data_IF_673316924083
#
_entry.id   IF_673316924083
#
_cell.length_a   1.000
_cell.length_b   1.000
_cell.length_c   1.000
_cell.angle_alpha   90.00
_cell.angle_beta   90.00
_cell.angle_gamma   90.00
#
_symmetry.space_group_name_H-M   'P 1'
#
loop_
_entity.id
_entity.type
_entity.pdbx_description
1 polymer ?
#
# COMPACT_ATOMS: atom_id res chain seq x y z
N UNK A 1 -17.26 -9.08 14.68
CA UNK A 1 -16.41 -8.40 15.35
C UNK A 1 -15.67 -7.68 15.62
N UNK A 2 -15.56 -6.06 16.01
CA UNK A 2 -14.72 -5.48 15.20
C UNK A 2 -13.76 -5.85 16.54
N UNK A 3 -12.22 -5.78 15.70
CA UNK A 3 -11.21 -5.66 16.29
C UNK A 3 -10.59 -4.04 16.51
N UNK A 4 -10.93 -3.34 17.87
CA UNK A 4 -10.23 -2.47 17.95
C UNK A 4 -8.70 -2.02 17.93
N UNK A 5 -8.08 -1.91 17.22
CA UNK A 5 -6.54 -1.55 17.34
C UNK A 5 -6.45 0.01 17.90
N UNK A 6 -5.68 -0.50 18.98
CA UNK A 6 -5.25 0.65 19.49
C UNK A 6 -3.82 1.57 19.58
N UNK A 7 -4.28 2.94 19.11
CA UNK A 7 -3.33 3.62 18.38
C UNK A 7 -2.88 4.32 19.28
N UNK A 8 -1.66 4.13 19.65
CA UNK A 8 -1.16 4.90 21.11
C UNK A 8 0.09 6.30 20.07
N UNK A 9 -0.48 7.27 20.51
CA UNK A 9 -0.53 9.07 19.63
C UNK A 9 0.85 9.33 21.12
N UNK A 10 1.82 9.26 20.39
CA UNK A 10 3.34 9.83 20.80
C UNK A 10 2.94 11.58 20.39
N UNK A 11 3.21 12.45 21.52
CA UNK A 11 3.02 13.77 21.03
C UNK A 11 4.15 14.30 21.01
N UNK A 12 5.50 14.37 20.59
CA UNK A 12 6.43 15.60 20.31
C UNK A 12 6.16 17.14 20.00
N UNK A 13 6.86 17.44 21.31
CA UNK A 13 6.61 18.65 21.06
C UNK A 13 7.94 19.39 20.68
N UNK A 14 8.00 20.08 19.42
CA UNK A 14 9.24 21.23 18.67
C UNK A 14 8.97 22.22 19.41
N UNK A 15 9.50 23.02 20.20
CA UNK A 15 10.06 24.23 20.36
C UNK A 15 10.40 25.50 19.09
N UNK A 16 10.26 26.46 18.51
CA UNK A 16 10.95 26.78 17.78
C UNK A 16 11.85 28.00 18.39
N UNK A 17 12.81 28.04 17.33
CA UNK A 17 13.57 29.21 17.11
C UNK A 17 13.53 30.24 15.98
N UNK A 18 13.55 31.53 15.85
CA UNK A 18 13.05 31.99 14.69
C UNK A 18 14.69 32.70 14.48
N UNK A 19 15.33 33.02 13.29
CA UNK A 19 16.29 34.38 12.94
C UNK A 19 15.41 34.99 11.35
N UNK A 20 14.57 35.82 11.64
CA UNK A 20 14.98 37.06 10.34
C UNK A 20 16.56 37.62 9.53
N UNK A 21 16.44 37.42 8.60
CA UNK A 21 16.94 38.85 8.27
C UNK A 21 17.08 39.24 6.54
N UNK A 22 16.19 40.70 6.31
CA UNK A 22 16.13 41.25 5.44
C UNK A 22 17.04 41.66 4.40
N UNK A 23 16.80 41.42 3.09
CA UNK A 23 17.40 42.79 2.37
C UNK A 23 16.54 42.44 1.08
N UNK A 24 15.97 43.30 0.19
CA UNK A 24 15.93 43.82 -0.77
C UNK A 24 16.23 44.95 -1.43
N UNK A 25 16.61 45.35 -2.93
CA UNK A 25 15.87 45.01 -3.97
C UNK A 25 16.89 44.94 -5.43
N UNK A 26 16.73 45.01 -6.75
CA UNK A 26 16.78 46.08 -7.59
C UNK A 26 16.35 45.28 -8.88
N UNK A 27 15.75 45.93 -9.78
CA UNK A 27 14.82 45.82 -11.09
C UNK A 27 16.13 45.45 -11.99
N UNK A 28 15.20 44.58 -13.45
CA UNK A 28 15.41 45.21 -14.39
C UNK A 28 14.70 44.20 -15.78
N UNK A 29 13.42 45.10 -15.59
CA UNK A 29 12.62 44.64 -17.28
C UNK A 29 13.01 44.27 -18.36
N UNK A 30 12.09 43.19 -18.78
CA UNK A 30 12.50 43.08 -20.34
C UNK A 30 10.58 41.94 -20.95
N UNK A 31 10.13 42.58 -21.24
CA UNK A 31 8.90 41.95 -21.76
C UNK A 31 9.16 40.86 -23.29
N UNK A 32 8.21 39.76 -23.19
CA UNK A 32 7.70 39.26 -24.19
C UNK A 32 6.25 38.59 -23.81
N UNK A 33 5.39 38.96 -24.52
CA UNK A 33 3.97 38.04 -24.77
C UNK A 33 4.24 37.06 -25.63
N UNK A 34 3.71 35.79 -25.50
CA UNK A 34 2.71 34.72 -26.33
C UNK A 34 2.21 33.86 -25.64
N UNK A 35 0.83 34.60 -25.43
CA UNK A 35 -0.48 34.10 -24.85
C UNK A 35 -0.90 33.01 -25.95
N UNK A 36 -0.91 31.53 -25.37
CA UNK A 36 -1.44 30.37 -26.16
C UNK A 36 -2.52 29.73 -24.87
N UNK A 37 -3.68 30.03 -25.18
CA UNK A 37 -4.23 29.50 -24.30
C UNK A 37 -4.50 27.99 -24.69
N UNK A 38 -4.57 26.90 -24.26
CA UNK A 38 -5.20 25.24 -23.80
C UNK A 38 -5.25 24.81 -22.98
N UNK A 39 -6.92 25.21 -22.73
CA UNK A 39 -7.43 24.38 -21.51
C UNK A 39 -7.93 23.01 -21.67
N UNK A 40 -7.04 22.03 -20.72
CA UNK A 40 -7.18 20.46 -21.14
C UNK A 40 -7.46 20.17 -19.33
N UNK A 41 -8.42 20.23 -19.23
CA UNK A 41 -9.04 19.67 -17.91
C UNK A 41 -8.18 18.12 -17.71
N UNK A 42 -7.34 18.10 -17.30
CA UNK A 42 -6.56 17.00 -16.68
C UNK A 42 -7.40 16.45 -15.70
N UNK A 43 -8.26 15.40 -15.88
CA UNK A 43 -8.97 14.90 -15.22
C UNK A 43 -7.84 14.02 -14.20
N UNK A 44 -8.04 14.57 -12.96
CA UNK A 44 -7.50 13.54 -11.54
C UNK A 44 -7.68 12.35 -11.10
N UNK A 45 -6.94 11.18 -12.21
CA UNK A 45 -7.08 9.82 -12.11
C UNK A 45 -5.43 9.39 -12.43
N UNK A 46 -5.09 10.09 -12.08
CA UNK A 46 -4.10 8.77 -12.46
C UNK A 46 -2.66 9.09 -11.12
N UNK A 47 -2.56 9.29 -10.05
CA UNK A 47 -1.60 9.89 -9.17
C UNK A 47 -1.03 8.50 -8.26
N UNK A 48 -1.80 7.30 -8.18
CA UNK A 48 -1.26 6.42 -7.16
C UNK A 48 -0.32 5.46 -7.74
N UNK A 49 -0.80 4.90 -9.33
CA UNK A 49 0.18 3.94 -9.42
C UNK A 49 1.55 4.12 -10.39
N UNK A 50 1.51 5.61 -10.68
CA UNK A 50 3.28 5.68 -11.41
C UNK A 50 3.97 6.23 -10.46
N UNK A 51 4.38 5.95 -9.50
CA UNK A 51 5.66 5.96 -8.73
C UNK A 51 5.80 5.07 -7.33
N UNK A 52 5.11 3.94 -7.45
CA UNK A 52 4.90 3.38 -6.41
C UNK A 52 6.26 1.91 -7.02
N UNK A 53 7.07 0.88 -6.15
CA UNK A 53 7.33 0.60 -6.68
C UNK A 53 6.15 -0.91 -6.65
N UNK A 54 6.41 -2.22 -7.31
CA UNK A 54 5.52 -3.13 -7.78
C UNK A 54 5.45 -4.06 -6.53
N UNK A 55 4.68 -4.50 -6.36
CA UNK A 55 4.61 -6.10 -5.13
C UNK A 55 5.98 -6.75 -5.23
N UNK A 56 6.46 -7.47 -6.11
CA UNK A 56 7.49 -8.33 -6.78
C UNK A 56 8.30 -7.51 -6.66
N UNK A 57 8.98 -6.29 -6.27
CA UNK A 57 10.30 -5.84 -5.77
C UNK A 57 9.99 -5.38 -4.76
N UNK A 58 8.55 -5.65 -3.86
CA UNK A 58 9.17 -5.39 -2.48
C UNK A 58 8.96 -6.53 -1.85
N UNK A 59 8.25 -7.92 -2.54
CA UNK A 59 8.94 -9.11 -2.13
C UNK A 59 10.29 -9.59 -2.37
N UNK A 60 10.42 -8.95 -3.71
CA UNK A 60 11.93 -9.29 -3.77
C UNK A 60 13.31 -8.47 -2.43
N UNK A 61 13.27 -7.32 -2.19
CA UNK A 61 13.38 -6.54 -0.93
C UNK A 61 13.83 -7.51 0.38
N UNK A 62 11.93 -8.31 0.85
CA UNK A 62 12.30 -9.20 2.03
C UNK A 62 13.28 -10.46 1.67
N UNK A 63 13.13 -11.11 0.00
CA UNK A 63 13.33 -12.19 0.21
C UNK A 63 14.99 -12.22 -0.04
N UNK A 64 15.39 -11.38 -0.29
CA UNK A 64 17.35 -11.20 -0.33
C UNK A 64 17.66 -11.28 1.26
N UNK A 65 16.81 -11.18 2.11
CA UNK A 65 17.25 -10.74 3.30
C UNK A 65 16.56 -12.20 4.23
N UNK A 66 15.11 -12.72 3.97
CA UNK A 66 14.55 -14.16 4.77
C UNK A 66 14.58 -15.01 3.93
N UNK A 67 15.96 -15.15 2.79
CA UNK A 67 15.38 -16.75 1.78
C UNK A 67 14.91 -17.50 2.34
N UNK A 68 15.11 -18.08 3.14
CA UNK A 68 14.58 -19.41 3.84
C UNK A 68 12.72 -19.23 4.18
N UNK A 69 12.24 -17.93 4.74
CA UNK A 69 11.40 -17.49 5.27
C UNK A 69 9.71 -17.70 4.33
N UNK A 70 8.88 -19.18 4.50
CA UNK A 70 7.31 -18.54 3.84
C UNK A 70 6.88 -17.52 4.16
N UNK A 71 5.99 -16.82 3.16
CA UNK A 71 5.22 -15.43 3.32
C UNK A 71 4.06 -15.77 3.96
N UNK A 72 3.51 -15.73 4.74
CA UNK A 72 1.96 -15.75 5.70
C UNK A 72 1.40 -14.66 5.34
N UNK A 73 1.38 -13.78 4.82
CA UNK A 73 0.48 -12.47 4.46
C UNK A 73 1.11 -11.37 3.84
N UNK A 74 0.84 -11.03 2.86
CA UNK A 74 0.98 -9.57 2.56
C UNK A 74 0.31 -8.53 2.28
N UNK A 75 0.24 -7.29 2.65
CA UNK A 75 -0.60 -6.03 2.69
C UNK A 75 0.12 -4.69 2.16
N UNK A 76 -1.03 -3.94 1.30
CA UNK A 76 -0.56 -2.62 0.98
C UNK A 76 -1.47 -1.45 1.23
N UNK A 77 -1.00 -0.70 1.96
CA UNK A 77 -1.40 0.28 2.27
C UNK A 77 -1.46 1.71 2.41
N UNK A 78 -2.33 2.85 2.09
CA UNK A 78 -2.57 3.89 2.29
C UNK A 78 -2.49 4.91 3.06
N UNK A 79 -1.93 4.96 3.76
CA UNK A 79 -1.89 6.16 4.86
C UNK A 79 -1.67 7.53 4.78
N UNK A 80 -2.50 8.30 4.93
CA UNK A 80 -2.01 9.73 5.21
C UNK A 80 -1.41 10.19 3.71
N UNK A 81 -1.55 9.65 2.79
CA UNK A 81 -1.01 9.61 1.34
C UNK A 81 0.46 9.10 1.66
N UNK A 82 1.04 8.05 2.48
CA UNK A 82 2.37 7.65 2.09
C UNK A 82 1.95 5.55 1.98
N UNK A 83 1.94 5.40 0.97
CA UNK A 83 1.85 4.21 0.41
C UNK A 83 3.26 3.17 1.12
N UNK A 84 2.83 2.09 1.64
CA UNK A 84 3.98 0.88 1.67
C UNK A 84 3.14 -0.79 1.61
N UNK A 85 4.08 -0.95 1.95
CA UNK A 85 3.63 -2.96 2.15
C UNK A 85 4.35 -3.07 3.35
N UNK A 86 3.68 -4.50 3.91
CA UNK A 86 3.67 -4.93 5.05
C UNK A 86 4.19 -6.62 4.98
N UNK A 87 4.99 -7.01 4.61
CA UNK A 87 5.38 -8.41 4.67
C UNK A 87 5.14 -9.05 5.94
N UNK A 88 4.57 -10.15 6.44
CA UNK A 88 4.54 -11.35 6.99
C UNK A 88 4.97 -12.37 7.01
N UNK A 89 5.97 -13.47 7.35
CA UNK A 89 6.08 -14.32 7.36
C UNK A 89 7.01 -15.26 7.99
N UNK A 90 7.38 -16.56 8.55
CA UNK A 90 7.82 -17.56 9.07
C UNK A 90 8.85 -18.32 8.62
N UNK A 91 9.91 -18.85 9.35
CA UNK A 91 10.40 -19.86 9.24
C UNK A 91 10.31 -20.64 10.19
N UNK A 92 11.15 -22.13 10.73
CA UNK A 92 11.25 -22.80 11.53
C UNK A 92 11.04 -22.12 12.90
N UNK A 93 11.39 -21.26 13.12
CA UNK A 93 11.49 -20.70 15.01
C UNK A 93 11.09 -19.57 14.82
N UNK A 94 11.18 -18.78 13.80
CA UNK A 94 10.47 -17.19 13.82
C UNK A 94 9.55 -16.81 13.31
N UNK A 95 9.43 -15.51 13.72
CA UNK A 95 7.90 -14.55 12.76
C UNK A 95 9.10 -13.70 12.47
N UNK A 96 8.81 -13.03 11.38
CA UNK A 96 9.36 -11.96 10.27
C UNK A 96 8.58 -11.10 10.20
N UNK A 97 8.48 -9.70 10.08
CA UNK A 97 7.74 -8.90 9.68
C UNK A 97 8.50 -7.71 9.09
N UNK A 98 8.20 -7.30 7.70
CA UNK A 98 8.84 -6.34 7.27
C UNK A 98 8.06 -5.25 6.73
N UNK A 99 7.90 -3.89 7.02
CA UNK A 99 7.31 -2.35 6.52
C UNK A 99 8.00 -2.22 5.39
N UNK A 100 8.01 -1.69 4.12
CA UNK A 100 8.77 -1.67 2.66
C UNK A 100 8.21 -0.16 2.42
N UNK A 101 8.56 0.86 2.52
CA UNK A 101 8.35 2.47 1.35
C UNK A 101 7.70 2.13 -0.15
N UNK A 102 6.67 1.69 -0.46
CA UNK A 102 6.05 1.85 -2.09
C UNK A 102 7.09 2.75 -2.83
N UNK A 103 7.40 4.04 -2.35
CA UNK A 103 7.51 4.96 -3.42
C UNK A 103 8.56 4.50 -3.66
N UNK A 104 10.21 3.79 -2.73
CA UNK A 104 11.33 3.88 -3.19
C UNK A 104 11.91 2.29 -2.74
N UNK A 105 11.32 1.50 -1.75
CA UNK A 105 12.07 0.15 -1.68
C UNK A 105 12.61 0.06 -0.61
N UNK A 106 12.61 1.96 0.18
CA UNK A 106 13.16 1.61 1.29
C UNK A 106 12.45 0.59 2.51
N UNK A 107 13.38 -0.31 3.47
CA UNK A 107 12.96 -0.65 4.90
C UNK A 107 12.52 0.30 5.80
N UNK A 108 11.03 0.52 6.30
CA UNK A 108 10.79 1.50 7.56
C UNK A 108 10.79 0.86 8.30
N UNK A 109 10.31 -0.63 8.93
CA UNK A 109 10.51 -1.66 9.91
C UNK A 109 10.86 -2.87 9.72
N UNK A 110 11.65 -3.62 10.30
CA UNK A 110 12.03 -4.87 10.14
C UNK A 110 12.54 -5.62 11.84
N UNK A 111 11.26 -6.40 11.77
CA UNK A 111 11.06 -7.30 13.23
C UNK A 111 11.70 -8.91 12.53
N UNK A 112 12.40 -9.26 13.65
CA UNK A 112 12.48 -11.10 13.42
C UNK A 112 11.95 -11.16 15.50
N UNK A 113 11.61 -12.28 15.52
CA UNK A 113 11.22 -13.13 16.99
C UNK A 113 10.88 -14.54 16.96
N UNK A 114 11.16 -14.85 18.35
CA UNK A 114 10.57 -15.79 18.27
C UNK A 114 9.48 -16.59 18.39
N UNK A 115 8.64 -17.63 17.44
CA UNK A 115 7.45 -18.06 17.49
C UNK A 115 7.35 -19.54 17.46
N UNK A 116 5.93 -19.90 17.32
CA UNK A 116 5.35 -21.42 17.28
C UNK A 116 4.85 -20.99 15.92
N UNK A 117 5.92 -21.94 14.72
CA UNK A 117 5.31 -21.83 13.42
C UNK A 117 4.80 -22.74 13.40
N UNK A 118 4.85 -23.92 13.70
CA UNK A 118 4.10 -25.23 13.65
C UNK A 118 2.93 -25.11 13.02
N UNK A 119 2.00 -24.47 13.23
CA UNK A 119 0.46 -24.33 12.63
C UNK A 119 0.25 -23.69 11.23
N UNK A 120 1.34 -22.39 10.86
CA UNK A 120 1.18 -21.62 10.10
C UNK A 120 1.28 -21.92 8.97
N UNK A 121 0.66 -21.11 7.99
CA UNK A 121 -0.16 -21.12 6.56
C UNK A 121 1.23 -19.90 5.09
N UNK A 122 1.54 -20.28 4.25
CA UNK A 122 2.03 -19.73 3.44
C UNK A 122 0.92 -19.58 2.35
N UNK A 123 1.29 -18.18 2.01
CA UNK A 123 0.46 -18.53 0.94
C UNK A 123 0.98 -18.66 -0.63
N UNK A 124 0.48 -18.91 -1.56
CA UNK A 124 1.10 -19.24 -2.94
C UNK A 124 1.55 -17.70 -3.83
N UNK A 125 2.76 -17.92 -3.36
CA UNK A 125 3.22 -16.29 -4.09
C UNK A 125 3.53 -16.67 -5.71
N UNK A 126 3.00 -17.79 -5.99
CA UNK A 126 3.27 -17.31 -7.69
C UNK A 126 1.65 -16.66 -8.05
N UNK A 127 0.96 -16.76 -7.46
CA UNK A 127 -0.02 -15.52 -7.56
C UNK A 127 -0.28 -14.31 -7.57
N UNK A 128 1.15 -13.60 -7.00
CA UNK A 128 1.23 -12.37 -6.42
C UNK A 128 1.13 -11.31 -8.28
N UNK A 129 1.32 -12.20 -9.02
CA UNK A 129 1.67 -11.16 -10.44
C UNK A 129 0.49 -10.98 -11.08
N UNK A 130 -1.06 -11.74 -10.50
CA UNK A 130 -2.55 -11.07 -10.85
C UNK A 130 -3.30 -10.04 -9.59
N UNK A 131 -2.35 -10.17 -8.91
CA UNK A 131 -2.87 -8.46 -7.78
C UNK A 131 -2.87 -7.69 -8.79
N UNK A 132 -2.11 -6.93 -9.60
CA UNK A 132 -2.75 -5.62 -10.58
C UNK A 132 -3.55 -5.92 -11.38
N UNK A 133 -4.05 -6.99 -11.81
CA UNK A 133 -5.11 -7.38 -12.56
C UNK A 133 -6.35 -7.10 -11.70
N UNK A 134 -7.13 -7.82 -10.34
CA UNK A 134 -7.53 -8.26 -9.52
C UNK A 134 -7.81 -6.64 -9.11
N UNK A 135 -6.83 -5.83 -9.01
CA UNK A 135 -7.27 -4.44 -8.43
C UNK A 135 -7.93 -3.55 -9.51
N UNK A 136 -7.20 -3.37 -10.49
CA UNK A 136 -8.05 -3.09 -11.62
C UNK A 136 -9.27 -3.30 -12.26
N UNK A 137 -9.96 -4.36 -12.06
CA UNK A 137 -11.47 -4.92 -12.19
C UNK A 137 -12.15 -4.29 -11.03
N UNK A 138 -11.20 -4.32 -9.97
CA UNK A 138 -12.34 -4.04 -8.70
C UNK A 138 -12.35 -2.87 -8.79
N UNK A 139 -11.25 -1.64 -8.99
CA UNK A 139 -11.53 -0.40 -9.38
C UNK A 139 -12.82 -0.30 -10.30
N UNK A 140 -12.56 -0.90 -11.67
CA UNK A 140 -13.17 -0.76 -12.66
C UNK A 140 -14.91 -1.33 -12.50
N UNK A 141 -15.10 -2.06 -11.23
CA UNK A 141 -16.19 -2.56 -11.01
C UNK A 141 -17.17 -1.70 -9.66
N UNK A 142 -16.28 -1.04 -8.73
CA UNK A 142 -16.76 -0.10 -8.16
C UNK A 142 -17.24 1.43 -8.68
N UNK A 143 -16.37 1.37 -9.71
CA UNK A 143 -16.81 2.50 -10.36
C UNK A 143 -15.62 3.85 -10.72
N UNK A 144 -15.60 4.51 -11.38
CA UNK A 144 -14.55 5.85 -11.76
C UNK A 144 -14.01 6.94 -10.60
N UNK A 145 -15.16 6.69 -9.42
CA UNK A 145 -15.65 7.44 -8.28
C UNK A 145 -14.01 7.10 -7.15
N UNK A 146 -13.89 5.83 -7.24
CA UNK A 146 -12.73 4.94 -6.33
C UNK A 146 -12.00 4.65 -7.06
N UNK A 147 -10.80 4.92 -5.52
CA UNK A 147 -9.48 4.49 -5.87
C UNK A 147 -8.94 3.06 -4.90
N UNK A 148 -7.53 2.51 -5.10
CA UNK A 148 -7.15 1.80 -4.41
C UNK A 148 -7.02 2.58 -2.89
N UNK A 149 -7.27 1.86 -1.61
CA UNK A 149 -7.27 2.50 -0.24
C UNK A 149 -6.03 0.79 0.37
N UNK A 150 -6.66 0.00 -0.14
CA UNK A 150 -5.91 -0.85 0.78
C UNK A 150 -6.24 -2.60 -0.19
N UNK A 151 -4.77 -3.42 0.08
CA UNK A 151 -5.57 -4.85 0.12
C UNK A 151 -4.67 -5.73 0.54
N UNK A 152 -5.31 -6.91 1.40
CA UNK A 152 -4.41 -7.81 1.96
C UNK A 152 -4.46 -9.19 1.17
N UNK A 153 -3.31 -10.21 1.03
CA UNK A 153 -3.22 -11.60 0.65
C UNK A 153 -3.04 -12.38 1.60
N UNK A 154 -3.72 -13.20 2.11
CA UNK A 154 -3.42 -14.21 3.05
C UNK A 154 -4.01 -15.65 3.06
N UNK A 155 -3.27 -16.81 3.88
CA UNK A 155 -4.54 -17.91 3.85
C UNK A 155 -5.72 -18.15 4.30
N UNK A 156 -6.99 -18.48 3.44
CA UNK A 156 -8.08 -18.38 3.94
C UNK A 156 -8.39 -20.28 4.17
N UNK A 157 -8.08 -20.25 6.05
CA UNK A 157 -8.22 -21.84 6.26
C UNK A 157 -9.41 -22.53 5.56
N UNK A 158 -10.63 -21.96 5.71
CA UNK A 158 -12.02 -22.29 5.64
C UNK A 158 -12.27 -22.93 4.51
N UNK A 159 -11.31 -22.04 3.33
CA UNK A 159 -11.56 -22.48 2.11
C UNK A 159 -10.52 -23.46 1.63
N UNK A 160 -9.28 -22.96 2.01
CA UNK A 160 -8.01 -23.92 1.94
C UNK A 160 -7.48 -23.50 0.62
N UNK A 161 -7.24 -21.69 0.60
CA UNK A 161 -6.81 -20.94 -0.65
C UNK A 161 -6.39 -20.06 -0.53
N UNK A 162 -5.68 -18.99 -1.11
CA UNK A 162 -5.27 -17.92 -1.01
C UNK A 162 -5.82 -16.73 -1.19
N UNK A 163 -6.37 -16.45 -0.67
CA UNK A 163 -7.45 -14.97 -0.06
C UNK A 163 -6.85 -13.66 -0.70
N UNK A 164 -7.51 -12.90 -1.03
CA UNK A 164 -7.36 -11.57 -1.67
C UNK A 164 -8.43 -10.70 -0.90
N UNK A 165 -7.98 -9.78 -0.43
CA UNK A 165 -9.13 -8.64 -0.14
C UNK A 165 -9.01 -7.56 -0.37
N UNK A 166 -9.45 -6.84 -1.23
CA UNK A 166 -8.92 -5.05 -1.65
C UNK A 166 -10.12 -4.18 -1.22
N UNK A 167 -10.05 -3.26 -0.94
CA UNK A 167 -10.65 -2.08 -0.31
C UNK A 167 -10.40 -0.73 -0.93
N UNK A 168 -11.46 -0.57 -1.87
CA UNK A 168 -11.76 0.94 -2.28
C UNK A 168 -12.38 1.86 -2.04
N UNK A 169 -11.56 3.04 -1.83
CA UNK A 169 -12.48 4.57 -1.12
C UNK A 169 -12.86 5.43 -2.56
N UNK A 170 -13.77 6.42 -1.89
CA UNK A 170 -13.80 7.05 -2.47
C UNK A 170 -13.77 8.82 -1.83
N UNK A 171 -13.70 9.83 -2.95
CA UNK A 171 -13.60 10.94 -2.19
C UNK A 171 -14.69 11.43 -1.02
N UNK A 172 -15.57 10.93 -0.84
CA UNK A 172 -16.25 11.17 0.24
C UNK A 172 -16.47 10.23 1.16
N UNK A 173 -15.54 9.12 1.22
CA UNK A 173 -14.98 8.54 2.44
C UNK A 173 -15.84 7.24 2.65
N UNK A 174 -16.51 7.13 1.32
CA UNK A 174 -17.12 5.63 1.50
C UNK A 174 -16.18 4.58 0.96
N UNK A 175 -16.07 3.52 1.56
CA UNK A 175 -15.36 2.25 0.78
C UNK A 175 -16.27 1.24 0.91
N UNK A 176 -15.66 0.33 -0.61
CA UNK A 176 -16.36 -1.55 -0.46
C UNK A 176 -15.15 -2.28 -0.68
N UNK A 177 -15.54 -3.52 0.23
CA UNK A 177 -14.37 -4.07 0.84
C UNK A 177 -14.63 -5.55 -0.27
N UNK A 178 -13.93 -5.74 -1.58
CA UNK A 178 -13.92 -6.93 -2.08
C UNK A 178 -12.86 -8.42 -1.40
N UNK A 179 -13.91 -9.54 -1.53
CA UNK A 179 -12.81 -10.52 -1.10
C UNK A 179 -12.77 -12.07 -2.44
N UNK A 180 -11.50 -12.06 -2.68
CA UNK A 180 -11.60 -12.89 -3.92
C UNK A 180 -10.78 -14.37 -3.66
N UNK A 181 -10.95 -15.24 -4.17
CA UNK A 181 -10.26 -16.55 -4.28
C UNK A 181 -9.03 -16.79 -5.20
N UNK A 182 -7.81 -16.32 -4.74
CA UNK A 182 -6.61 -15.90 -6.25
C UNK A 182 -6.36 -17.19 -6.93
N UNK A 183 -6.43 -18.54 -6.28
CA UNK A 183 -6.79 -20.02 -7.18
C UNK A 183 -7.81 -19.23 -8.66
N UNK A 184 -9.01 -19.57 -8.52
CA UNK A 184 -9.91 -19.45 -9.62
C UNK A 184 -10.18 -18.21 -10.01
N UNK A 185 -9.90 -16.96 -9.44
CA UNK A 185 -10.47 -15.90 -9.64
C UNK A 185 -12.00 -15.62 -9.64
N UNK A 186 -12.69 -16.24 -8.27
CA UNK A 186 -13.83 -15.94 -7.72
C UNK A 186 -14.16 -14.85 -6.52
N UNK A 187 -14.68 -14.16 -7.17
CA UNK A 187 -15.43 -12.73 -6.11
C UNK A 187 -15.98 -13.62 -5.21
N UNK A 188 -15.69 -13.92 -4.13
CA UNK A 188 -16.09 -14.40 -2.84
C UNK A 188 -17.25 -13.47 -2.35
N UNK A 189 -16.90 -12.15 -2.03
CA UNK A 189 -17.59 -11.35 -1.15
C UNK A 189 -17.34 -10.27 -1.82
N UNK A 190 -18.31 -9.08 -1.77
CA UNK A 190 -18.32 -7.62 -1.68
C UNK A 190 -19.35 -7.10 -0.87
N UNK A 191 -18.87 -6.12 0.08
CA UNK A 191 -19.56 -5.68 0.92
C UNK A 191 -19.48 -4.10 0.68
N UNK A 192 -20.41 -3.35 0.86
CA UNK A 192 -20.87 -2.02 0.51
C UNK A 192 -21.04 -1.22 1.88
#
# INVERSE_FOLDING_TARGET
>A
MKKFILVLVFAFAFVGCQKANTTTPTDTNTKNETQVTDTTDEKATDQAAAENISLEDALKVFTDKYPEASIEEVSFDVDNKVAKYEIEAFDDSNKHEMEISAKDGSIIKDKSEKDNTANKKAIDTSLISKVDDFVAETIKDAGSDYYLDSYSIDYEESGAYTKLEIEVENSNGKDIEYKYNMETGELIKKDL
#
